data_IF_550162483424
#
_entry.id   IF_550162483424
#
_cell.length_a   1.000
_cell.length_b   1.000
_cell.length_c   1.000
_cell.angle_alpha   90.00
_cell.angle_beta   90.00
_cell.angle_gamma   90.00
#
_symmetry.space_group_name_H-M   'P 1'
#
loop_
_entity.id
_entity.type
_entity.pdbx_description
1 polymer ?
#
# COMPACT_ATOMS: atom_id res chain seq x y z
N UNK A 1 -3.77 -0.31 12.47
CA UNK A 1 -4.01 -1.54 12.96
C UNK A 1 -5.23 -1.54 14.01
N UNK A 2 -6.23 -1.63 14.30
CA UNK A 2 -7.25 -1.37 15.05
C UNK A 2 -7.00 -2.95 16.31
N UNK A 3 -6.91 -1.96 17.72
CA UNK A 3 -7.04 -2.55 18.87
C UNK A 3 -8.52 -2.72 19.76
N UNK A 4 -8.87 -4.10 19.97
CA UNK A 4 -9.88 -3.89 20.86
C UNK A 4 -9.43 -5.33 21.97
N UNK A 5 -10.03 -5.09 23.35
CA UNK A 5 -9.61 -5.97 24.28
C UNK A 5 -10.79 -6.53 25.15
N UNK A 6 -10.49 -7.67 25.42
CA UNK A 6 -11.56 -8.21 26.48
C UNK A 6 -10.92 -9.39 27.60
N UNK A 7 -11.05 -9.04 28.39
CA UNK A 7 -10.92 -9.97 29.50
C UNK A 7 -11.31 -11.11 29.62
N UNK A 8 -10.49 -12.33 30.16
CA UNK A 8 -11.10 -13.87 29.82
C UNK A 8 -10.50 -14.39 30.59
N UNK A 9 -11.36 -15.29 32.03
CA UNK A 9 -10.65 -15.69 32.68
C UNK A 9 -10.41 -16.99 32.76
N UNK A 10 -10.77 -17.91 31.39
CA UNK A 10 -10.20 -19.19 31.17
C UNK A 10 -8.84 -19.18 31.41
N UNK A 11 -7.93 -20.55 31.42
CA UNK A 11 -6.86 -21.04 31.30
C UNK A 11 -6.54 -22.36 29.70
N UNK A 12 -7.35 -21.67 29.01
CA UNK A 12 -7.50 -22.23 27.50
C UNK A 12 -6.76 -21.63 26.25
N UNK A 13 -6.14 -22.03 25.59
CA UNK A 13 -5.76 -21.52 23.83
C UNK A 13 -7.24 -21.31 23.26
N UNK A 14 -7.55 -19.71 23.85
CA UNK A 14 -8.67 -18.89 23.08
C UNK A 14 -9.04 -19.11 21.38
N UNK A 15 -9.79 -19.47 20.98
CA UNK A 15 -10.39 -19.27 19.60
C UNK A 15 -10.86 -18.28 19.04
N UNK A 16 -10.71 -17.99 17.44
CA UNK A 16 -11.34 -16.91 16.63
C UNK A 16 -12.41 -16.74 17.27
N UNK A 17 -13.65 -17.90 17.70
CA UNK A 17 -15.28 -17.62 17.96
C UNK A 17 -15.31 -16.70 19.10
N UNK A 18 -14.06 -16.38 20.22
CA UNK A 18 -14.20 -15.81 21.38
C UNK A 18 -13.50 -14.16 20.85
N UNK A 19 -12.99 -14.20 20.20
CA UNK A 19 -12.95 -12.46 19.54
C UNK A 19 -14.53 -11.66 19.47
N UNK A 20 -14.90 -11.50 19.77
CA UNK A 20 -16.74 -11.36 20.19
C UNK A 20 -16.40 -10.24 21.13
N UNK A 21 -17.46 -9.23 21.74
CA UNK A 21 -17.65 -8.27 22.31
C UNK A 21 -16.76 -7.63 23.33
N UNK A 22 -15.65 -7.35 22.41
CA UNK A 22 -14.27 -7.04 22.40
C UNK A 22 -15.01 -5.24 23.38
N UNK A 23 -14.20 -4.83 23.27
CA UNK A 23 -13.84 -3.10 23.91
C UNK A 23 -12.49 -2.61 22.77
N UNK A 24 -13.26 -1.72 22.10
CA UNK A 24 -12.47 -0.60 20.72
C UNK A 24 -11.38 -0.04 22.11
N UNK A 25 -10.15 -0.09 21.53
CA UNK A 25 -9.23 0.23 22.89
C UNK A 25 -8.36 1.42 21.78
N UNK A 26 -8.96 1.56 20.39
CA UNK A 26 -7.58 2.60 19.58
C UNK A 26 -7.00 2.15 18.35
N UNK A 27 -5.88 2.94 17.76
CA UNK A 27 -5.04 2.39 16.37
C UNK A 27 -4.04 2.33 16.99
N UNK A 28 -3.06 1.11 16.72
CA UNK A 28 -1.47 1.07 16.41
C UNK A 28 -1.58 2.03 15.05
N UNK A 29 -0.56 2.69 14.67
CA UNK A 29 0.05 3.27 13.81
C UNK A 29 1.28 2.92 13.28
N UNK A 30 1.43 2.05 12.15
CA UNK A 30 3.04 1.83 12.23
C UNK A 30 3.59 2.60 11.00
N UNK A 31 4.41 2.94 11.15
CA UNK A 31 5.37 4.31 9.49
C UNK A 31 6.32 3.21 9.49
N UNK A 32 6.40 3.14 8.08
CA UNK A 32 7.93 2.85 7.62
C UNK A 32 7.96 4.61 6.48
N UNK A 33 9.06 5.48 6.83
CA UNK A 33 9.27 6.10 6.44
C UNK A 33 10.04 6.18 5.49
N UNK A 34 10.20 7.31 4.06
CA UNK A 34 11.29 6.79 2.99
C UNK A 34 12.66 7.35 3.41
N UNK A 35 13.17 6.43 2.89
CA UNK A 35 14.32 6.43 2.54
C UNK A 35 15.42 8.05 2.64
N UNK A 36 16.19 8.52 3.99
CA UNK A 36 16.76 9.74 3.12
C UNK A 36 17.42 9.99 1.93
N UNK A 37 17.08 11.35 1.55
CA UNK A 37 17.53 11.19 -0.38
C UNK A 37 17.02 10.64 -1.20
N UNK A 38 15.60 10.04 -0.67
CA UNK A 38 14.70 9.53 -1.94
C UNK A 38 14.34 10.76 -2.95
N UNK A 39 14.36 11.91 -2.40
CA UNK A 39 13.51 12.72 -3.16
C UNK A 39 14.54 13.66 -4.16
N UNK A 40 15.18 13.63 -3.61
CA UNK A 40 16.40 13.95 -4.28
C UNK A 40 17.00 12.66 -5.36
N UNK A 41 17.19 11.78 -5.29
CA UNK A 41 17.18 10.70 -6.12
C UNK A 41 15.97 10.72 -7.42
N UNK A 42 14.94 10.72 -6.97
CA UNK A 42 13.53 10.66 -7.90
C UNK A 42 13.82 12.26 -8.50
N UNK A 43 14.05 13.44 -7.76
CA UNK A 43 14.24 14.28 -8.89
C UNK A 43 15.18 14.02 -10.05
N UNK A 44 16.50 13.48 -9.56
CA UNK A 44 17.67 13.59 -10.27
C UNK A 44 17.18 12.34 -12.02
N UNK A 45 16.80 11.70 -11.34
CA UNK A 45 16.38 10.44 -12.30
C UNK A 45 14.95 11.45 -13.67
N UNK A 46 14.18 11.90 -12.98
CA UNK A 46 13.30 13.11 -13.72
C UNK A 46 13.83 13.58 -14.85
N UNK A 47 15.08 14.43 -14.32
CA UNK A 47 15.87 15.28 -15.04
C UNK A 47 16.57 14.67 -15.93
N UNK A 48 16.79 13.05 -16.09
CA UNK A 48 17.37 12.46 -17.42
C UNK A 48 16.28 11.97 -17.70
N UNK A 49 15.02 12.63 -17.58
CA UNK A 49 14.03 11.88 -18.69
C UNK A 49 13.83 10.14 -17.69
N UNK A 50 14.22 9.93 -17.10
CA UNK A 50 13.89 8.02 -15.90
C UNK A 50 12.21 8.51 -15.31
N UNK A 51 11.02 7.70 -15.73
CA UNK A 51 10.72 7.43 -15.36
C UNK A 51 10.09 6.84 -14.31
N UNK A 52 9.67 7.04 -12.69
CA UNK A 52 9.67 5.86 -11.64
C UNK A 52 8.79 5.36 -11.72
N UNK A 53 8.17 4.14 -11.61
CA UNK A 53 6.53 3.34 -11.06
C UNK A 53 7.13 2.56 -10.08
N UNK A 54 5.96 2.73 -8.93
CA UNK A 54 5.67 2.47 -7.73
C UNK A 54 5.15 0.84 -7.66
N UNK A 55 5.17 0.01 -7.28
CA UNK A 55 4.67 -1.29 -7.23
C UNK A 55 5.13 -1.74 -5.70
N UNK A 56 3.59 -2.19 -4.93
CA UNK A 56 3.66 -2.07 -3.72
C UNK A 56 2.35 -3.21 -4.14
N UNK A 57 2.54 -4.45 -2.76
CA UNK A 57 1.29 -5.01 -2.33
C UNK A 57 0.32 -3.99 -1.44
N UNK A 58 0.60 -3.47 -1.10
CA UNK A 58 0.11 -2.40 0.02
C UNK A 58 -1.60 -2.03 -0.43
N UNK A 59 -2.51 -1.62 0.29
CA UNK A 59 -3.86 -0.91 -0.02
C UNK A 59 -3.01 0.08 -1.18
N UNK A 60 -4.24 1.04 -1.81
CA UNK A 60 -3.96 1.50 -3.03
C UNK A 60 -4.25 2.90 -2.34
N UNK A 61 -4.87 3.59 -0.68
CA UNK A 61 -4.87 4.71 -0.56
C UNK A 61 -3.25 4.75 0.05
N UNK A 62 -3.21 4.28 0.61
CA UNK A 62 -1.77 4.21 1.59
C UNK A 62 -0.33 4.33 0.33
N UNK A 63 -0.20 3.54 -0.50
CA UNK A 63 1.02 3.69 -1.79
C UNK A 63 0.48 4.88 -2.32
N UNK A 64 -1.05 5.46 -2.49
CA UNK A 64 -1.50 6.91 -3.40
C UNK A 64 -0.48 8.08 -2.53
N UNK A 65 -1.03 7.84 -0.65
CA UNK A 65 -0.59 8.90 -0.10
C UNK A 65 1.24 8.62 -0.06
N UNK A 66 1.99 8.29 0.32
CA UNK A 66 3.47 7.89 0.03
C UNK A 66 3.84 8.33 -1.05
N UNK A 67 3.03 8.18 -2.12
CA UNK A 67 3.19 8.66 -3.57
C UNK A 67 3.50 10.14 -3.64
N UNK A 68 2.49 10.63 -3.17
CA UNK A 68 2.09 12.61 -2.82
C UNK A 68 3.35 12.82 -2.23
N UNK A 69 3.67 12.09 -0.88
CA UNK A 69 4.21 12.70 -0.27
C UNK A 69 5.70 12.55 -0.48
N UNK A 70 6.24 11.67 -1.42
CA UNK A 70 7.29 11.78 -2.29
C UNK A 70 8.18 13.07 -3.59
N UNK A 71 6.41 13.24 -4.25
CA UNK A 71 6.27 14.19 -5.20
C UNK A 71 6.10 13.67 -6.39
N UNK A 72 5.59 12.11 -6.61
CA UNK A 72 5.06 11.22 -7.56
C UNK A 72 3.75 11.45 -7.71
N UNK A 73 3.23 11.24 -8.54
CA UNK A 73 1.77 11.53 -9.23
C UNK A 73 1.36 10.02 -8.73
N UNK A 74 0.15 10.66 -7.90
CA UNK A 74 -0.91 9.33 -7.15
C UNK A 74 -1.88 9.13 -7.94
N UNK A 75 -2.27 9.76 -8.63
CA UNK A 75 -3.79 9.51 -9.59
C UNK A 75 -3.90 8.60 -10.71
N UNK A 76 -2.44 7.72 -11.71
CA UNK A 76 -2.31 7.18 -12.24
C UNK A 76 -2.04 5.56 -11.65
N UNK A 77 -3.43 4.64 -11.12
CA UNK A 77 -3.26 3.44 -10.10
C UNK A 77 -3.42 2.56 -11.21
N UNK A 78 -3.25 1.71 -11.31
CA UNK A 78 -3.61 -0.09 -11.22
C UNK A 78 -3.32 -1.14 -10.55
N UNK A 79 -4.46 -2.10 -9.97
CA UNK A 79 -4.69 -2.45 -9.04
C UNK A 79 -4.06 -3.79 -9.50
N UNK A 80 -3.71 -4.67 -8.77
CA UNK A 80 -3.51 -6.52 -8.98
C UNK A 80 -4.56 -7.04 -9.39
N UNK A 81 -6.22 -6.81 -8.98
CA UNK A 81 -7.23 -7.19 -10.09
C UNK A 81 -7.57 -6.80 -11.19
N UNK A 82 -7.29 -5.15 -11.02
CA UNK A 82 -7.10 -5.03 -12.69
C UNK A 82 -5.87 -5.27 -13.53
N UNK A 83 -5.14 -5.86 -13.22
CA UNK A 83 -3.85 -6.51 -14.12
C UNK A 83 -4.28 -7.90 -14.35
N UNK A 84 -5.34 -8.81 -13.14
CA UNK A 84 -5.67 -10.09 -13.93
C UNK A 84 -6.42 -9.53 -15.08
N UNK A 85 -7.34 -8.82 -15.37
CA UNK A 85 -8.62 -9.00 -16.21
C UNK A 85 -7.58 -8.44 -17.74
N UNK A 86 -5.99 -8.21 -17.84
CA UNK A 86 -5.34 -8.02 -18.80
C UNK A 86 -4.84 -8.70 -19.48
N UNK A 87 -4.63 -8.61 -21.09
CA UNK A 87 -3.97 -9.38 -21.95
C UNK A 87 -2.63 -8.88 -21.14
N UNK A 88 -1.37 -9.62 -22.12
CA UNK A 88 -0.10 -8.68 -22.06
C UNK A 88 0.17 -7.31 -23.06
N UNK A 89 -0.78 -7.69 -24.07
CA UNK A 89 -0.99 -6.40 -25.07
C UNK A 89 -1.71 -5.62 -24.35
N UNK A 90 -2.51 -5.58 -23.49
CA UNK A 90 -3.41 -4.96 -22.84
C UNK A 90 -2.30 -4.32 -21.30
N UNK A 91 -1.38 -4.91 -20.84
CA UNK A 91 -0.69 -4.72 -20.47
C UNK A 91 0.49 -3.43 -20.97
N UNK A 92 0.63 -3.85 -21.48
CA UNK A 92 2.01 -3.62 -22.20
C UNK A 92 1.44 -1.88 -23.01
N UNK A 93 -0.12 -1.60 -23.13
CA UNK A 93 -0.92 -0.65 -23.70
C UNK A 93 -0.66 0.52 -21.83
N UNK A 94 -1.21 0.10 -21.31
CA UNK A 94 -1.39 0.21 -19.78
C UNK A 94 -0.38 0.85 -18.71
N UNK A 95 0.56 0.45 -19.22
CA UNK A 95 2.09 0.81 -18.25
C UNK A 95 2.53 1.77 -18.35
N UNK A 96 1.72 2.34 -19.77
CA UNK A 96 2.38 3.94 -20.21
C UNK A 96 1.63 4.88 -18.84
N UNK A 97 0.59 4.58 -18.88
CA UNK A 97 -0.31 5.27 -18.12
C UNK A 97 -0.97 5.08 -16.87
N UNK A 98 -0.21 4.28 -16.47
CA UNK A 98 0.07 3.88 -14.84
C UNK A 98 1.22 3.99 -13.72
N UNK A 99 0.77 4.41 -13.33
CA UNK A 99 2.45 5.18 -12.20
C UNK A 99 2.62 4.36 -10.68
N UNK A 100 1.46 3.58 -10.16
CA UNK A 100 1.13 3.35 -9.16
C UNK A 100 0.83 1.88 -9.36
N UNK A 101 1.15 0.86 -9.36
CA UNK A 101 0.81 -0.36 -9.35
C UNK A 101 1.04 -0.74 -7.78
N UNK A 102 -0.63 -1.35 -7.47
CA UNK A 102 -0.87 -1.47 -5.64
C UNK A 102 -1.69 -2.83 -5.91
N UNK A 103 -1.69 -3.45 -4.66
CA UNK A 103 -2.63 -4.68 -4.23
C UNK A 103 -2.20 -5.77 -5.03
N UNK A 104 -0.78 -5.87 -5.40
CA UNK A 104 -0.34 -7.15 -6.36
C UNK A 104 0.07 -8.23 -5.15
N UNK A 105 -0.32 -9.22 -5.48
CA UNK A 105 0.52 -10.17 -4.53
C UNK A 105 1.67 -11.20 -5.65
#
# INVERSE_FOLDING_TARGET
LGVAIRHIKSQGAGSRKEETDLTFAGFLLFLDPPKDGVMETLAALAHRGITVKVISGDNRYVTAHLADALGLRADRIMTGEDLSKLTKSGLFAGVQQTDLFVEID
#
